data_IF_133017321488
#
_entry.id   IF_133017321488
#
_cell.length_a   1.000
_cell.length_b   1.000
_cell.length_c   1.000
_cell.angle_alpha   90.00
_cell.angle_beta   90.00
_cell.angle_gamma   90.00
#
_symmetry.space_group_name_H-M   'P 1'
#
loop_
_entity.id
_entity.type
_entity.pdbx_description
1 polymer ?
#
# COMPACT_ATOMS: atom_id res chain seq x y z
N UNK A 1 -34.11 -8.13 78.97
CA UNK A 1 -33.13 -9.29 77.89
C UNK A 1 -32.97 -8.38 76.37
N UNK A 2 -31.55 -8.48 76.57
CA UNK A 2 -31.61 -7.88 74.85
C UNK A 2 -30.60 -8.88 74.05
N UNK A 3 -31.40 -9.21 72.95
CA UNK A 3 -30.67 -10.51 72.51
C UNK A 3 -29.02 -10.56 72.48
N UNK A 4 -29.04 -11.38 71.18
CA UNK A 4 -28.12 -11.00 69.87
C UNK A 4 -27.98 -12.53 69.39
N UNK A 5 -28.65 -12.97 67.67
CA UNK A 5 -28.36 -13.77 67.17
C UNK A 5 -27.03 -13.90 66.21
N UNK A 6 -26.05 -14.15 66.22
CA UNK A 6 -25.14 -14.59 65.39
C UNK A 6 -25.34 -16.00 64.66
N UNK A 7 -25.11 -15.17 63.20
CA UNK A 7 -25.22 -16.67 62.06
C UNK A 7 -23.51 -16.43 61.53
N UNK A 8 -23.15 -17.80 61.26
CA UNK A 8 -21.51 -16.91 61.13
C UNK A 8 -21.20 -16.91 59.43
N UNK A 9 -20.88 -15.93 59.53
CA UNK A 9 -19.88 -15.10 58.21
C UNK A 9 -18.92 -16.07 57.23
N UNK A 10 -18.75 -17.32 57.73
CA UNK A 10 -17.84 -18.28 56.89
C UNK A 10 -18.70 -18.68 55.83
N UNK A 11 -19.70 -19.00 55.51
CA UNK A 11 -20.44 -19.79 54.27
C UNK A 11 -20.50 -18.70 53.08
N UNK A 12 -20.73 -17.60 53.40
CA UNK A 12 -20.45 -16.24 51.94
C UNK A 12 -19.44 -16.05 51.28
N UNK A 13 -17.93 -16.04 51.92
CA UNK A 13 -16.64 -16.63 51.38
C UNK A 13 -16.65 -17.40 50.24
N UNK A 14 -16.72 -18.73 50.88
CA UNK A 14 -16.24 -19.76 50.38
C UNK A 14 -17.06 -19.68 48.65
N UNK A 15 -18.37 -19.56 48.91
CA UNK A 15 -19.45 -18.93 47.55
C UNK A 15 -18.92 -18.20 46.46
N UNK A 16 -18.45 -17.00 47.23
CA UNK A 16 -17.67 -15.97 46.16
C UNK A 16 -16.71 -16.45 45.52
N UNK A 17 -15.56 -17.44 46.34
CA UNK A 17 -14.28 -17.48 45.38
C UNK A 17 -14.70 -19.04 44.82
N UNK A 18 -15.67 -20.04 44.63
CA UNK A 18 -16.27 -20.76 43.76
C UNK A 18 -16.35 -20.27 42.37
N UNK A 19 -17.33 -18.82 43.03
CA UNK A 19 -18.17 -18.33 41.71
C UNK A 19 -17.20 -17.77 40.93
N UNK A 20 -15.81 -16.82 41.41
CA UNK A 20 -14.83 -15.97 40.97
C UNK A 20 -13.84 -17.15 39.75
N UNK A 21 -13.94 -18.36 40.61
CA UNK A 21 -12.66 -19.40 40.11
C UNK A 21 -13.87 -19.85 38.96
N UNK A 22 -15.13 -19.74 38.75
CA UNK A 22 -16.38 -20.49 38.00
C UNK A 22 -15.85 -19.47 36.74
N UNK A 23 -16.01 -18.59 36.78
CA UNK A 23 -16.05 -17.01 36.03
C UNK A 23 -14.76 -17.12 35.00
N UNK A 24 -13.41 -16.86 35.65
CA UNK A 24 -12.36 -17.18 35.39
C UNK A 24 -11.95 -18.23 34.53
N UNK A 25 -12.67 -19.37 34.61
CA UNK A 25 -12.43 -20.55 33.96
C UNK A 25 -13.37 -20.26 32.54
N UNK A 26 -14.40 -20.04 32.65
CA UNK A 26 -15.13 -19.39 31.57
C UNK A 26 -14.26 -18.76 30.54
N UNK A 27 -14.02 -17.71 31.08
CA UNK A 27 -13.44 -16.58 30.50
C UNK A 27 -12.34 -16.80 29.68
N UNK A 28 -11.59 -17.58 30.41
CA UNK A 28 -10.16 -18.78 29.98
C UNK A 28 -10.42 -19.58 28.84
N UNK A 29 -11.64 -20.71 28.86
CA UNK A 29 -12.11 -21.36 27.98
C UNK A 29 -13.14 -20.60 27.31
N UNK A 30 -13.33 -19.54 26.91
CA UNK A 30 -14.01 -18.22 26.19
C UNK A 30 -12.79 -18.11 25.32
N UNK A 31 -11.91 -17.60 25.64
CA UNK A 31 -10.93 -16.91 25.15
C UNK A 31 -10.28 -17.99 24.28
N UNK A 32 -9.97 -19.42 24.71
CA UNK A 32 -9.37 -20.22 23.92
C UNK A 32 -9.92 -20.73 22.78
N UNK A 33 -11.53 -20.33 23.09
CA UNK A 33 -12.36 -21.09 21.57
C UNK A 33 -12.21 -20.31 21.15
N UNK A 34 -12.43 -18.79 21.39
CA UNK A 34 -12.89 -17.72 20.10
C UNK A 34 -11.12 -17.78 19.68
N UNK A 35 -9.75 -17.66 20.18
CA UNK A 35 -8.82 -17.77 19.50
C UNK A 35 -8.37 -19.36 18.53
N UNK A 36 -8.70 -20.40 19.02
CA UNK A 36 -9.00 -21.26 18.25
C UNK A 36 -9.95 -21.20 16.98
N UNK A 37 -10.96 -20.54 16.96
CA UNK A 37 -11.87 -20.15 16.12
C UNK A 37 -11.13 -19.46 15.04
N UNK A 38 -10.67 -18.31 15.34
CA UNK A 38 -9.71 -17.25 14.62
C UNK A 38 -8.91 -17.95 13.65
N UNK A 39 -7.82 -19.41 14.39
CA UNK A 39 -6.83 -19.97 13.68
C UNK A 39 -7.47 -20.92 13.14
N UNK A 40 -8.69 -21.22 13.03
CA UNK A 40 -9.01 -22.26 12.29
C UNK A 40 -8.74 -22.17 10.75
N UNK A 41 -8.05 -22.56 10.00
CA UNK A 41 -8.17 -22.73 8.31
C UNK A 41 -8.70 -22.80 7.50
N UNK A 42 -9.81 -23.44 8.60
CA UNK A 42 -11.15 -24.05 7.48
C UNK A 42 -11.64 -22.03 7.93
N UNK A 43 -11.81 -20.98 8.63
CA UNK A 43 -12.27 -20.29 8.65
C UNK A 43 -11.99 -19.04 7.53
N UNK A 44 -13.31 -18.85 6.54
CA UNK A 44 -13.28 -17.70 5.62
C UNK A 44 -12.44 -16.59 5.85
N UNK A 45 -12.35 -16.24 6.50
CA UNK A 45 -11.85 -14.98 6.89
C UNK A 45 -10.20 -14.98 7.23
N UNK A 46 -10.27 -16.33 7.69
CA UNK A 46 -8.84 -16.99 7.73
C UNK A 46 -7.71 -16.68 6.14
N UNK A 47 -8.54 -17.72 5.50
CA UNK A 47 -8.93 -18.21 3.88
C UNK A 47 -8.31 -16.99 3.25
N UNK A 48 -9.37 -15.49 3.22
CA UNK A 48 -9.34 -14.37 2.55
C UNK A 48 -7.82 -13.54 3.21
N UNK A 49 -7.58 -13.30 4.73
CA UNK A 49 -5.97 -12.94 4.89
C UNK A 49 -4.91 -13.89 4.26
N UNK A 50 -5.20 -14.76 3.73
CA UNK A 50 -3.90 -15.72 3.68
C UNK A 50 -4.04 -15.54 1.51
N UNK A 51 -5.33 -15.62 1.70
CA UNK A 51 -5.31 -15.18 -0.08
C UNK A 51 -4.58 -14.12 -0.27
N UNK A 52 -4.80 -12.49 0.01
CA UNK A 52 -4.23 -11.41 0.27
C UNK A 52 -2.54 -11.48 0.85
N UNK A 53 -1.88 -12.83 1.14
CA UNK A 53 -0.84 -12.57 1.90
C UNK A 53 -0.41 -11.76 3.02
N UNK A 54 -0.05 -12.55 3.93
CA UNK A 54 0.68 -11.43 5.29
C UNK A 54 1.89 -11.20 5.49
N UNK A 55 2.15 -10.07 6.14
CA UNK A 55 3.07 -8.96 6.81
C UNK A 55 3.87 -8.09 5.36
N UNK A 56 5.24 -8.39 4.86
CA UNK A 56 5.61 -7.81 3.90
C UNK A 56 5.73 -9.10 2.69
N UNK A 57 5.87 -8.94 1.61
CA UNK A 57 6.34 -9.68 0.87
C UNK A 57 7.72 -10.13 0.16
N UNK A 58 7.81 -10.73 -0.18
CA UNK A 58 8.95 -11.03 -1.01
C UNK A 58 9.40 -12.05 -2.24
N UNK A 59 9.84 -11.91 -3.31
CA UNK A 59 10.42 -12.69 -4.27
C UNK A 59 11.05 -14.16 -3.88
N UNK A 60 10.67 -14.92 -4.20
CA UNK A 60 11.31 -16.20 -4.82
C UNK A 60 11.76 -17.01 -5.77
N UNK A 61 12.70 -17.19 -6.70
CA UNK A 61 12.62 -17.15 -8.44
C UNK A 61 11.55 -16.61 -9.04
N UNK A 62 10.72 -16.63 -9.84
CA UNK A 62 8.92 -15.95 -10.21
C UNK A 62 7.89 -16.19 -9.35
N UNK A 63 8.03 -16.58 -8.40
CA UNK A 63 7.19 -16.22 -7.19
C UNK A 63 6.88 -15.36 -6.44
N UNK A 64 6.02 -14.50 -5.90
CA UNK A 64 5.87 -13.52 -5.18
C UNK A 64 5.35 -13.98 -3.66
N UNK A 65 6.09 -13.98 -2.77
CA UNK A 65 5.93 -14.82 -1.09
C UNK A 65 5.03 -14.03 -0.09
N UNK A 66 4.66 -14.31 0.90
CA UNK A 66 4.10 -13.59 1.94
C UNK A 66 5.32 -13.82 3.12
N UNK A 67 5.07 -13.34 4.19
CA UNK A 67 6.36 -13.40 5.13
C UNK A 67 6.40 -14.79 6.07
N UNK A 68 5.34 -16.13 5.63
CA UNK A 68 5.48 -17.45 5.86
C UNK A 68 5.57 -18.07 4.72
N UNK A 69 6.31 -17.52 3.76
CA UNK A 69 6.35 -18.54 2.34
C UNK A 69 5.27 -18.85 2.02
N UNK A 70 4.77 -18.35 1.53
CA UNK A 70 3.52 -18.74 0.82
C UNK A 70 2.53 -17.95 -0.43
N UNK A 71 2.75 -18.97 -1.40
CA UNK A 71 2.55 -17.77 -2.62
C UNK A 71 1.28 -16.90 -2.36
N UNK A 72 1.45 -15.98 -3.30
CA UNK A 72 0.74 -14.46 -3.51
C UNK A 72 0.31 -14.52 -4.75
N UNK A 73 -1.27 -14.08 -4.92
CA UNK A 73 -1.62 -13.16 -6.29
C UNK A 73 -1.36 -11.99 -6.37
N UNK A 74 -1.00 -10.95 -7.19
CA UNK A 74 -1.13 -9.87 -6.98
C UNK A 74 -2.88 -9.55 -8.12
N UNK A 75 -4.21 -9.38 -7.52
CA UNK A 75 -5.06 -9.23 -8.58
C UNK A 75 -5.53 -7.69 -7.59
N UNK A 76 -4.67 -6.89 -8.75
CA UNK A 76 -4.64 -5.38 -8.53
C UNK A 76 -5.29 -4.56 -9.45
N UNK A 77 -5.97 -3.47 -8.79
CA UNK A 77 -6.56 -1.98 -10.10
C UNK A 77 -5.82 -0.54 -9.50
N UNK A 78 -5.74 -0.23 -10.85
CA UNK A 78 -5.21 1.12 -10.73
C UNK A 78 -6.13 2.18 -10.26
N UNK A 79 -6.55 3.23 -9.31
CA UNK A 79 -6.85 4.08 -8.92
C UNK A 79 -6.05 5.61 -8.89
N UNK A 80 -6.10 6.00 -10.04
CA UNK A 80 -5.80 7.27 -10.47
C UNK A 80 -6.10 8.64 -10.21
N UNK A 81 -5.54 9.69 -10.55
CA UNK A 81 -5.96 10.99 -10.14
C UNK A 81 -4.83 12.07 -9.17
N UNK A 82 -4.14 10.83 -8.54
CA UNK A 82 -3.16 12.03 -7.68
C UNK A 82 -2.38 12.59 -8.54
N UNK A 83 -1.59 11.77 -9.77
CA UNK A 83 -0.55 11.96 -10.71
C UNK A 83 -1.29 13.07 -11.51
N UNK A 84 -2.05 13.81 -11.67
CA UNK A 84 -3.14 14.57 -12.50
C UNK A 84 -3.00 16.14 -11.78
N UNK A 85 -3.43 17.26 -12.45
CA UNK A 85 -4.02 18.58 -11.46
C UNK A 85 -4.75 18.44 -10.39
N UNK A 86 -5.56 17.60 -10.29
CA UNK A 86 -6.64 17.13 -9.05
C UNK A 86 -5.82 16.81 -7.73
N UNK A 87 -4.98 16.72 -7.91
CA UNK A 87 -3.55 15.91 -6.70
C UNK A 87 -4.71 15.25 -5.58
N UNK A 88 -4.93 14.68 -6.26
CA UNK A 88 -6.12 13.46 -5.71
C UNK A 88 -6.98 12.59 -6.84
N UNK A 89 -7.05 11.25 -5.93
CA UNK A 89 -7.97 10.11 -6.46
C UNK A 89 -9.27 10.72 -7.26
N UNK A 90 -9.48 10.41 -8.43
CA UNK A 90 -10.67 10.87 -9.03
C UNK A 90 -11.73 9.99 -8.67
N UNK A 91 -12.84 11.03 -8.73
CA UNK A 91 -14.37 10.40 -8.74
C UNK A 91 -14.52 10.66 -7.20
N UNK A 92 -13.83 11.47 -5.98
CA UNK A 92 -13.94 11.92 -4.62
C UNK A 92 -15.00 13.16 -4.74
N UNK A 93 -15.46 13.89 -5.90
CA UNK A 93 -16.32 14.59 -6.18
C UNK A 93 -18.04 13.48 -6.12
N UNK A 94 -18.27 12.22 -6.21
CA UNK A 94 -19.30 11.65 -6.26
C UNK A 94 -19.45 10.77 -5.36
N UNK A 95 -18.18 10.05 -4.48
CA UNK A 95 -18.13 9.29 -3.40
C UNK A 95 -17.37 9.34 -2.22
N UNK A 96 -17.29 8.83 -1.84
CA UNK A 96 -16.35 8.69 -0.63
C UNK A 96 -15.28 7.83 -0.54
N UNK A 97 -13.98 7.89 -0.23
CA UNK A 97 -12.71 7.17 -0.76
C UNK A 97 -13.02 5.44 -0.04
N UNK A 98 -13.72 5.71 1.22
CA UNK A 98 -13.89 4.57 1.64
C UNK A 98 -15.12 3.84 0.90
N UNK A 99 -16.05 4.38 0.57
CA UNK A 99 -16.87 3.54 -0.51
C UNK A 99 -16.56 3.20 -1.58
N UNK A 100 -15.76 3.98 -2.36
CA UNK A 100 -14.92 3.53 -3.27
C UNK A 100 -13.69 1.93 -2.83
N UNK A 101 -12.81 2.43 -1.85
CA UNK A 101 -12.41 1.10 -1.77
C UNK A 101 -13.26 -0.32 -1.06
N UNK A 102 -13.79 0.06 0.04
CA UNK A 102 -14.94 -1.18 0.09
C UNK A 102 -15.60 -2.14 -1.31
N UNK A 103 -16.13 -1.18 -2.79
CA UNK A 103 -16.17 -1.69 -3.85
C UNK A 103 -15.18 -2.55 -4.03
N UNK A 104 -14.31 -2.09 -4.11
CA UNK A 104 -13.00 -2.43 -4.75
C UNK A 104 -12.57 -3.93 -3.90
N UNK A 105 -12.67 -3.96 -2.86
CA UNK A 105 -12.73 -5.08 -2.25
C UNK A 105 -13.64 -5.99 -2.18
N UNK A 106 -15.16 -6.07 -2.22
CA UNK A 106 -15.73 -6.39 -2.85
C UNK A 106 -15.90 -7.65 -4.06
N UNK A 107 -15.50 -7.12 -4.85
CA UNK A 107 -15.20 -7.22 -6.39
C UNK A 107 -13.75 -8.44 -6.21
N UNK A 108 -13.39 -8.44 -5.31
CA UNK A 108 -12.52 -9.60 -5.14
C UNK A 108 -10.49 -8.70 -5.56
N UNK A 109 -10.75 -7.65 -5.67
CA UNK A 109 -9.57 -6.89 -5.98
C UNK A 109 -8.55 -7.26 -4.28
N UNK A 110 -7.45 -7.19 -4.32
CA UNK A 110 -6.54 -7.17 -2.96
C UNK A 110 -5.29 -5.99 -2.92
N UNK A 111 -5.24 -5.73 -4.39
CA UNK A 111 -4.04 -5.13 -4.38
C UNK A 111 -4.64 -3.52 -4.90
N UNK A 112 -4.28 -1.95 -4.32
CA UNK A 112 -4.26 -1.22 -5.27
C UNK A 112 -2.87 -0.60 -5.70
N UNK A 113 -2.55 -0.47 -7.16
CA UNK A 113 -2.08 0.78 -7.57
C UNK A 113 -1.91 2.07 -7.73
N UNK A 114 -1.42 2.91 -6.94
CA UNK A 114 -1.99 4.23 -6.85
C UNK A 114 -1.04 5.06 -7.27
N UNK A 115 -1.24 5.96 -8.92
CA UNK A 115 -0.17 6.54 -9.62
C UNK A 115 -0.36 7.80 -8.49
N UNK A 116 0.91 8.31 -8.55
CA UNK A 116 1.03 9.94 -8.39
C UNK A 116 2.42 10.89 -8.87
N UNK A 117 2.21 11.98 -8.91
CA UNK A 117 3.31 12.54 -9.58
C UNK A 117 4.01 13.57 -8.48
N UNK A 118 5.45 13.86 -8.90
CA UNK A 118 6.26 14.31 -7.70
C UNK A 118 5.78 15.56 -7.84
N UNK A 119 5.55 16.21 -8.31
CA UNK A 119 4.49 17.29 -8.22
C UNK A 119 3.43 17.84 -6.96
N UNK A 120 2.98 16.56 -6.75
CA UNK A 120 2.63 16.37 -5.28
C UNK A 120 2.63 16.88 -4.67
N UNK A 121 3.87 16.75 -4.35
CA UNK A 121 4.75 17.34 -2.93
C UNK A 121 5.13 18.89 -3.33
N UNK A 122 4.86 19.19 -4.07
CA UNK A 122 5.32 20.88 -4.16
C UNK A 122 4.74 21.55 -2.91
N UNK A 123 4.69 22.55 -2.68
CA UNK A 123 3.99 23.57 -2.34
C UNK A 123 3.78 24.29 -2.97
N UNK A 124 1.55 24.41 -2.44
CA UNK A 124 0.93 25.02 -3.60
C UNK A 124 0.01 24.04 -4.28
N UNK A 125 0.66 22.61 -4.13
CA UNK A 125 -0.20 21.61 -5.11
C UNK A 125 -1.46 21.03 -4.04
N UNK A 126 -2.63 21.46 -4.10
CA UNK A 126 -3.79 21.54 -3.55
C UNK A 126 -4.29 20.39 -3.84
N UNK A 127 -4.99 19.30 -3.78
CA UNK A 127 -6.18 18.49 -3.29
C UNK A 127 -7.45 19.20 -3.99
N UNK A 128 -8.01 19.15 -5.55
CA UNK A 128 -8.66 18.94 -5.69
C UNK A 128 -10.15 18.37 -6.45
N UNK A 129 -11.23 18.62 -6.51
CA UNK A 129 -12.01 17.88 -7.19
C UNK A 129 -12.75 16.49 -6.09
N UNK A 130 -12.81 17.06 -4.60
CA UNK A 130 -13.58 16.76 -3.88
C UNK A 130 -14.26 17.04 -3.13
N UNK A 131 -15.89 15.83 -3.33
CA UNK A 131 -17.05 16.57 -2.45
C UNK A 131 -16.52 16.40 -0.85
N UNK A 132 -16.66 17.63 0.06
CA UNK A 132 -15.81 17.55 1.34
C UNK A 132 -17.40 17.31 2.02
N UNK A 133 -18.21 17.29 1.72
CA UNK A 133 -19.77 16.58 2.33
C UNK A 133 -19.79 15.20 2.82
N UNK A 134 -18.90 14.49 1.23
CA UNK A 134 -19.02 13.33 1.36
C UNK A 134 -17.86 12.47 1.60
N UNK A 135 -16.90 13.70 1.70
CA UNK A 135 -15.34 13.32 2.95
C UNK A 135 -14.35 14.07 3.39
N UNK A 136 -15.17 14.74 4.66
CA UNK A 136 -15.26 15.57 5.47
C UNK A 136 -13.38 15.69 5.99
N UNK A 137 -13.28 14.82 6.08
CA UNK A 137 -11.94 13.95 7.01
C UNK A 137 -10.76 14.40 5.90
N UNK A 138 -11.13 14.95 4.66
CA UNK A 138 -10.06 15.43 3.66
C UNK A 138 -9.83 16.67 3.50
N UNK A 139 -10.72 17.63 3.91
CA UNK A 139 -10.94 18.98 3.90
C UNK A 139 -9.32 19.64 4.57
N UNK A 140 -8.39 20.18 3.45
CA UNK A 140 -7.58 21.63 3.45
C UNK A 140 -6.06 20.42 3.93
N UNK A 141 -6.68 19.35 3.82
CA UNK A 141 -5.46 18.14 3.55
C UNK A 141 -4.50 18.51 2.23
N UNK A 142 -3.01 18.69 2.57
CA UNK A 142 -1.61 17.89 1.28
C UNK A 142 -2.42 16.80 0.42
N UNK A 143 -1.63 16.96 -0.42
CA UNK A 143 -1.50 15.74 -1.11
C UNK A 143 -1.04 14.93 -0.62
N UNK A 144 -0.17 14.45 -0.37
CA UNK A 144 0.55 13.06 0.77
C UNK A 144 -0.67 12.89 1.99
N UNK A 145 -1.02 14.22 2.36
CA UNK A 145 -1.98 13.70 3.24
C UNK A 145 -3.45 13.35 3.25
N UNK A 146 -3.80 13.24 2.30
CA UNK A 146 -4.80 12.83 1.29
C UNK A 146 -4.50 11.30 0.78
N UNK A 147 -3.39 10.88 0.48
CA UNK A 147 -2.53 9.60 0.04
C UNK A 147 -2.41 8.57 1.14
N UNK A 148 -2.64 9.20 2.53
CA UNK A 148 -2.37 8.97 3.69
C UNK A 148 -3.27 8.46 4.20
N UNK A 149 -4.66 9.04 3.69
CA UNK A 149 -6.09 8.56 4.29
C UNK A 149 -6.44 7.20 3.28
N UNK A 150 -6.67 7.16 2.00
CA UNK A 150 -6.47 6.68 1.34
C UNK A 150 -5.81 5.11 1.45
N UNK A 151 -4.81 5.26 1.95
CA UNK A 151 -3.79 4.63 2.19
C UNK A 151 -3.93 3.82 3.15
N UNK A 152 -4.43 4.36 4.33
CA UNK A 152 -4.68 4.17 6.00
C UNK A 152 -5.87 3.21 6.24
N UNK A 153 -6.69 3.70 5.39
CA UNK A 153 -8.42 3.02 5.24
C UNK A 153 -7.96 1.71 4.09
N UNK A 154 -7.34 1.51 2.70
CA UNK A 154 -7.09 0.58 2.28
C UNK A 154 -6.40 -0.50 2.93
N UNK A 155 -5.54 -0.31 3.80
CA UNK A 155 -4.57 -0.96 4.91
C UNK A 155 -5.82 -2.11 5.73
N UNK A 156 -6.54 -0.96 6.91
CA UNK A 156 -7.57 -1.26 7.48
C UNK A 156 -8.57 -2.48 6.65
N UNK A 157 -9.01 -2.48 5.89
CA UNK A 157 -10.21 -3.17 5.28
C UNK A 157 -8.95 -4.14 4.28
N UNK A 158 -7.88 -4.19 4.23
CA UNK A 158 -6.56 -5.99 3.80
C UNK A 158 -6.97 -5.65 2.26
N UNK A 159 -6.29 -4.40 2.00
CA UNK A 159 -6.15 -3.96 0.46
C UNK A 159 -4.31 -3.80 0.37
N UNK A 160 -3.27 -4.25 0.00
CA UNK A 160 -2.17 -3.85 -0.66
C UNK A 160 -1.95 -2.59 -1.46
N UNK A 161 -1.08 -1.82 -1.26
CA UNK A 161 -0.91 -1.01 -2.29
C UNK A 161 0.33 -1.11 -2.98
N UNK A 162 0.49 -0.82 -4.35
CA UNK A 162 1.47 -0.21 -5.09
C UNK A 162 1.97 1.15 -4.90
N UNK A 163 2.77 1.64 -4.32
CA UNK A 163 3.07 3.36 -4.71
C UNK A 163 3.63 3.44 -5.85
N UNK A 164 3.19 4.14 -7.48
CA UNK A 164 3.11 4.07 -8.78
C UNK A 164 4.15 5.53 -8.75
N UNK A 165 4.95 5.81 -9.02
CA UNK A 165 5.44 7.44 -9.40
C UNK A 165 4.89 7.41 -11.42
N UNK A 166 4.06 8.05 -11.60
CA UNK A 166 3.32 8.14 -12.65
C UNK A 166 3.76 8.88 -13.43
N UNK A 167 4.30 10.36 -13.23
CA UNK A 167 4.73 11.17 -13.77
C UNK A 167 5.68 12.44 -12.77
N UNK A 168 6.69 12.96 -13.74
CA UNK A 168 7.24 13.83 -13.06
C UNK A 168 6.47 14.67 -12.50
N UNK A 169 5.55 15.78 -12.95
CA UNK A 169 4.92 16.95 -13.08
C UNK A 169 3.41 16.04 -13.53
N UNK A 170 2.15 17.12 -12.86
CA UNK A 170 0.75 16.60 -13.25
C UNK A 170 0.15 17.02 -14.69
N UNK A 171 0.75 17.27 -15.59
CA UNK A 171 -0.08 17.61 -16.64
C UNK A 171 0.38 16.87 -17.65
N UNK A 172 1.58 16.20 -17.90
CA UNK A 172 1.76 15.07 -19.13
C UNK A 172 2.91 14.12 -18.30
N UNK A 173 2.72 12.91 -19.09
CA UNK A 173 3.47 11.66 -18.57
C UNK A 173 5.26 12.23 -19.41
N UNK A 174 6.12 11.78 -19.07
CA UNK A 174 7.46 11.74 -19.61
C UNK A 174 8.18 10.76 -19.68
N UNK A 175 9.00 10.34 -20.88
CA UNK A 175 9.78 9.09 -21.47
C UNK A 175 10.39 8.63 -20.50
N UNK A 176 10.89 9.76 -19.66
CA UNK A 176 12.30 9.43 -18.79
C UNK A 176 11.95 9.56 -17.63
N UNK A 177 12.46 9.45 -16.61
CA UNK A 177 12.07 9.18 -15.17
C UNK A 177 12.52 10.57 -14.18
N UNK A 178 12.76 12.04 -15.47
CA UNK A 178 13.26 13.20 -14.72
C UNK A 178 12.54 14.18 -16.13
N UNK A 179 12.75 15.39 -15.62
CA UNK A 179 12.74 16.40 -16.62
C UNK A 179 13.48 17.93 -15.87
N UNK A 180 13.69 18.43 -16.59
CA UNK A 180 14.32 19.69 -16.29
C UNK A 180 13.63 20.14 -14.52
N UNK A 181 12.61 20.57 -14.43
CA UNK A 181 11.84 20.80 -13.25
C UNK A 181 11.90 19.43 -12.00
N UNK A 182 11.98 18.20 -12.48
CA UNK A 182 12.23 17.28 -11.48
C UNK A 182 13.10 16.72 -12.19
N UNK A 183 14.43 16.73 -11.42
CA UNK A 183 15.42 16.02 -12.08
C UNK A 183 15.44 14.60 -11.08
N UNK A 184 16.34 13.46 -11.61
CA UNK A 184 16.45 12.13 -11.16
C UNK A 184 16.80 12.22 -9.45
N UNK A 185 17.58 13.19 -9.29
CA UNK A 185 17.66 13.64 -8.08
C UNK A 185 16.53 13.98 -6.70
N UNK A 186 15.58 14.18 -7.21
CA UNK A 186 14.47 14.90 -6.92
C UNK A 186 13.37 13.53 -7.00
N UNK A 187 13.49 13.09 -7.81
CA UNK A 187 12.66 11.53 -8.11
C UNK A 187 12.82 10.91 -7.14
N UNK A 188 14.69 10.30 -7.10
CA UNK A 188 14.92 9.54 -5.81
C UNK A 188 15.10 9.71 -4.21
N UNK A 189 15.06 11.56 -4.02
CA UNK A 189 14.66 11.63 -2.78
C UNK A 189 13.10 11.67 -1.95
N UNK A 190 12.07 11.79 -3.38
CA UNK A 190 10.91 11.54 -3.01
C UNK A 190 10.63 10.09 -3.14
N UNK A 191 11.17 9.01 -3.61
CA UNK A 191 10.99 7.69 -3.15
C UNK A 191 11.35 7.42 -2.01
N UNK A 192 12.78 8.02 -1.66
CA UNK A 192 13.25 7.46 -0.26
C UNK A 192 12.27 8.37 0.65
N UNK A 193 11.83 9.15 0.93
CA UNK A 193 10.99 9.86 1.33
C UNK A 193 9.65 9.19 1.46
N UNK A 194 8.98 8.71 0.66
CA UNK A 194 7.83 7.60 0.93
C UNK A 194 7.71 5.87 1.02
N UNK A 195 9.43 5.37 0.89
CA UNK A 195 9.83 4.35 1.32
C UNK A 195 9.98 4.57 3.11
N UNK A 196 10.86 5.35 3.60
CA UNK A 196 10.66 6.19 5.10
C UNK A 196 9.50 6.25 5.55
N UNK A 197 8.66 6.75 5.28
CA UNK A 197 6.99 7.32 5.44
C UNK A 197 6.42 6.07 5.77
N UNK A 198 6.56 5.07 4.92
CA UNK A 198 5.64 4.21 5.14
C UNK A 198 6.39 2.61 5.24
N UNK A 199 7.47 2.98 5.66
CA UNK A 199 8.63 2.06 6.39
C UNK A 199 7.51 0.90 7.49
N UNK A 200 6.94 1.51 8.48
CA UNK A 200 5.99 0.45 9.04
C UNK A 200 4.37 -0.15 8.82
N UNK A 201 4.56 0.45 7.58
CA UNK A 201 2.86 -0.37 7.15
C UNK A 201 3.30 -1.20 5.86
N UNK A 202 3.00 -2.92 6.75
CA UNK A 202 2.77 -3.51 5.84
C UNK A 202 2.20 -3.71 4.89
N UNK A 203 1.35 -2.80 4.50
CA UNK A 203 0.29 -3.08 3.53
C UNK A 203 0.64 -1.94 2.07
N UNK A 204 1.73 -1.31 2.50
CA UNK A 204 2.52 -1.00 0.98
C UNK A 204 3.82 -2.29 1.03
N UNK A 205 3.50 -2.57 -0.51
CA UNK A 205 4.32 -3.51 -0.59
C UNK A 205 5.14 -3.07 -1.35
N UNK A 206 5.40 -2.19 -1.95
CA UNK A 206 6.69 -1.87 -3.04
C UNK A 206 6.64 -0.59 -3.73
N UNK A 207 7.31 -0.17 -4.45
CA UNK A 207 7.61 0.98 -5.34
C UNK A 207 7.45 0.52 -6.97
N UNK A 208 6.71 0.79 -7.71
CA UNK A 208 6.73 1.23 -8.98
C UNK A 208 7.62 2.08 -9.94
N UNK A 209 8.75 1.91 -10.20
CA UNK A 209 9.87 3.18 -10.27
C UNK A 209 9.30 4.25 -11.17
N UNK A 210 9.00 3.90 -11.78
CA UNK A 210 8.44 5.22 -12.79
C UNK A 210 7.68 4.56 -14.10
N UNK A 211 5.79 4.80 -14.77
CA UNK A 211 5.47 4.16 -14.80
C UNK A 211 6.08 4.60 -16.60
N UNK A 212 6.44 3.76 -17.35
CA UNK A 212 5.98 3.74 -18.60
C UNK A 212 7.35 4.46 -19.30
N UNK A 213 8.53 4.01 -18.68
CA UNK A 213 9.65 4.22 -19.79
C UNK A 213 9.39 3.74 -20.75
N UNK A 214 9.89 5.22 -22.09
CA UNK A 214 9.56 4.59 -23.31
C UNK A 214 10.87 5.84 -24.31
N UNK A 215 10.94 5.59 -25.12
CA UNK A 215 11.76 6.27 -26.48
C UNK A 215 11.58 7.66 -25.95
N UNK A 216 13.10 8.33 -25.41
CA UNK A 216 14.63 7.74 -25.93
C UNK A 216 14.86 7.27 -24.83
N UNK A 217 14.54 6.77 -23.93
CA UNK A 217 14.74 5.65 -22.37
C UNK A 217 15.57 4.35 -23.26
N UNK A 218 16.32 4.14 -22.91
CA UNK A 218 16.97 2.59 -23.67
C UNK A 218 16.97 1.31 -22.10
N UNK A 219 17.42 0.45 -22.72
CA UNK A 219 17.82 -0.70 -21.77
C UNK A 219 18.87 -1.64 -22.01
N UNK A 220 20.11 -0.88 -21.58
CA UNK A 220 21.59 -1.60 -21.64
C UNK A 220 22.47 -1.03 -22.77
N UNK A 221 21.85 0.85 -23.01
CA UNK A 221 22.97 1.81 -24.33
C UNK A 221 23.74 2.05 -23.17
N UNK A 222 23.96 2.12 -22.09
CA UNK A 222 25.09 2.41 -21.33
C UNK A 222 25.28 3.71 -20.79
N UNK A 223 24.37 4.50 -21.62
CA UNK A 223 24.14 6.12 -21.18
C UNK A 223 23.38 6.11 -19.68
N UNK A 224 24.12 7.18 -18.89
CA UNK A 224 23.04 6.82 -17.44
C UNK A 224 21.98 7.51 -17.53
N UNK A 225 22.20 8.47 -18.59
CA UNK A 225 20.74 9.66 -18.84
C UNK A 225 19.41 9.13 -19.31
N UNK A 226 19.77 7.76 -19.94
CA UNK A 226 18.45 7.18 -20.95
C UNK A 226 18.57 5.83 -20.61
N UNK A 227 19.52 5.21 -20.16
CA UNK A 227 19.15 3.73 -19.33
C UNK A 227 18.80 3.31 -18.16
N UNK A 228 17.38 3.01 -18.44
CA UNK A 228 16.14 2.97 -17.66
C UNK A 228 17.13 1.73 -16.58
N UNK A 229 17.59 0.80 -17.28
CA UNK A 229 17.53 -0.33 -16.38
C UNK A 229 18.85 0.15 -15.18
N UNK A 230 20.02 0.98 -15.73
CA UNK A 230 21.08 1.56 -14.60
C UNK A 230 20.15 2.68 -13.82
N UNK A 231 19.09 3.51 -13.91
CA UNK A 231 18.11 4.18 -13.39
C UNK A 231 17.34 4.01 -12.48
N UNK A 232 16.17 2.17 -12.97
CA UNK A 232 15.45 1.78 -11.80
C UNK A 232 16.72 1.09 -10.70
N UNK A 233 17.99 0.25 -11.40
CA UNK A 233 19.20 0.26 -10.36
C UNK A 233 19.70 1.20 -8.86
N UNK A 234 19.78 2.51 -9.78
CA UNK A 234 20.06 3.11 -8.71
C UNK A 234 18.56 3.91 -7.23
N UNK A 235 17.55 3.74 -7.97
CA UNK A 235 16.59 4.40 -7.51
C UNK A 235 16.36 3.24 -6.34
N UNK A 236 16.15 1.61 -6.98
CA UNK A 236 15.97 0.57 -6.50
C UNK A 236 16.83 0.73 -4.91
N UNK A 237 18.07 0.86 -5.48
CA UNK A 237 18.92 0.49 -4.08
C UNK A 237 18.69 1.88 -3.20
N UNK A 238 18.77 2.69 -3.41
CA UNK A 238 18.15 3.90 -2.50
C UNK A 238 17.29 3.85 -1.94
N UNK A 239 16.19 3.21 -2.66
CA UNK A 239 15.03 3.13 -1.88
C UNK A 239 15.18 2.28 -0.49
N UNK A 240 16.03 0.15 -0.74
CA UNK A 240 15.70 -0.39 -0.29
C UNK A 240 17.23 -0.47 0.77
N UNK A 241 17.58 0.41 1.11
CA UNK A 241 18.52 1.30 1.61
C UNK A 241 17.87 1.96 3.01
N UNK A 242 16.55 2.50 2.79
CA UNK A 242 16.17 3.35 3.24
C UNK A 242 14.71 1.92 3.77
N UNK A 243 14.14 1.41 3.21
CA UNK A 243 12.95 -0.08 3.72
C UNK A 243 13.37 -1.42 2.46
N UNK A 244 14.13 -1.81 3.35
CA UNK A 244 14.43 -3.05 2.44
C UNK A 244 13.32 -4.44 2.90
N UNK A 245 12.65 -3.89 3.29
CA UNK A 245 10.97 -4.84 2.72
C UNK A 245 10.11 -4.75 1.58
N UNK A 246 10.03 -3.46 0.80
CA UNK A 246 9.46 -3.05 0.05
C UNK A 246 10.04 -3.79 -1.62
N UNK A 247 9.24 -4.44 -1.77
CA UNK A 247 9.14 -4.94 -3.83
C UNK A 247 9.76 -4.12 -4.54
N UNK A 248 10.58 -3.97 -5.72
CA UNK A 248 10.87 -3.12 -6.21
C UNK A 248 10.43 -3.79 -7.89
N UNK A 249 9.11 -2.74 -8.54
CA UNK A 249 8.93 -3.04 -9.14
C UNK A 249 9.55 -2.26 -10.84
N UNK A 250 10.25 -2.59 -11.67
CA UNK A 250 10.58 -2.15 -12.54
C UNK A 250 10.07 -2.32 -14.09
N UNK A 251 9.22 -1.52 -14.61
CA UNK A 251 9.02 -1.97 -15.93
C UNK A 251 9.57 -1.52 -16.85
N UNK A 252 8.67 -2.14 -18.11
CA UNK A 252 9.68 -2.15 -19.64
C UNK A 252 10.51 -0.78 -20.11
N UNK A 253 10.89 -0.94 -21.12
CA UNK A 253 10.40 0.38 -22.39
C UNK A 253 9.71 -0.35 -23.51
N UNK A 254 9.59 0.42 -24.19
CA UNK A 254 9.11 0.08 -25.68
C UNK A 254 10.00 0.22 -26.87
N UNK A 255 11.19 -0.01 -26.56
CA UNK A 255 12.06 -0.46 -27.80
C UNK A 255 13.18 -1.22 -26.98
N UNK A 256 13.36 -2.62 -27.50
CA UNK A 256 14.19 -3.53 -27.38
C UNK A 256 15.33 -4.06 -28.50
N UNK A 257 16.65 -4.03 -28.35
CA UNK A 257 17.70 -5.03 -29.05
C UNK A 257 18.82 -4.79 -28.54
N UNK A 258 20.10 -5.16 -29.32
CA UNK A 258 21.48 -5.58 -29.05
C UNK A 258 21.80 -3.28 -28.71
N UNK A 259 22.63 -3.26 -27.55
CA UNK A 259 22.75 -2.12 -27.20
C UNK A 259 21.85 -0.71 -26.99
N UNK A 260 20.86 -1.68 -26.27
CA UNK A 260 19.98 -0.42 -26.45
C UNK A 260 19.11 0.15 -27.27
N UNK A 261 18.84 -0.05 -28.36
CA UNK A 261 18.44 0.49 -29.50
C UNK A 261 17.16 1.25 -29.23
N UNK A 262 16.88 2.76 -29.61
CA UNK A 262 15.77 3.28 -29.46
C UNK A 262 15.07 3.97 -30.70
N UNK A 263 15.28 3.11 -31.94
CA UNK A 263 14.74 3.32 -33.31
C UNK A 263 13.36 3.02 -33.32
N UNK A 264 12.36 3.25 -33.53
CA UNK A 264 10.87 3.72 -33.51
C UNK A 264 10.41 2.50 -34.40
N UNK A 265 11.29 2.57 -35.44
CA UNK A 265 10.52 1.11 -36.13
C UNK A 265 10.91 -0.12 -35.41
N UNK A 266 11.35 -0.57 -34.41
CA UNK A 266 11.95 -1.83 -34.03
C UNK A 266 10.73 -1.66 -32.69
N UNK A 267 10.40 -0.37 -32.12
CA UNK A 267 9.53 -0.01 -31.03
C UNK A 267 7.97 -0.54 -31.24
N UNK A 268 7.35 -1.25 -30.26
CA UNK A 268 6.20 -1.87 -29.94
C UNK A 268 5.23 -0.45 -29.39
N UNK A 269 4.73 -1.17 -28.22
CA UNK A 269 3.72 -0.11 -27.26
C UNK A 269 4.36 0.30 -25.59
N UNK A 270 3.93 1.53 -25.55
CA UNK A 270 4.34 1.81 -24.01
C UNK A 270 3.03 2.17 -23.45
N UNK A 271 2.67 1.64 -22.35
CA UNK A 271 0.99 1.77 -22.43
C UNK A 271 0.48 0.54 -21.34
N UNK A 272 0.18 0.81 -20.07
CA UNK A 272 0.04 -0.52 -19.36
C UNK A 272 -0.96 0.10 -17.50
#
# INVERSE_FOLDING_TARGET
MFGTNWQPIFIKRRRLLLIAGLCCTILLVASILVAALWNNPANPLYQAKAEAGQGYWHTNGAQILDAYNRPVRIAGINWFGLETPSYSPHGLGNRSYQSMLEQIKSLGYNTLRLPYSNQLFDQGSTPSGIDYTKNPDLQGLTGLQVMDKVIGYASKIGLRIILDQHRPDAGAQSALWYTSAYPESRWISDWQMLANHYKNNPMVIGADLHNEPHAPACWGCGDRSLDWRLAAERAGNAILAVNPNWLIFVEGVDCYGPGGTTNVSECYWWGG
#
